data_IF_019691433225
#
_entry.id   IF_019691433225
#
_cell.length_a   1.000
_cell.length_b   1.000
_cell.length_c   1.000
_cell.angle_alpha   90.00
_cell.angle_beta   90.00
_cell.angle_gamma   90.00
#
_symmetry.space_group_name_H-M   'P 1'
#
loop_
_entity.id
_entity.type
_entity.pdbx_description
1 polymer ?
#
# COMPACT_ATOMS: atom_id res chain seq x y z
N UNK A 1 -70.41 -3.09 13.15
CA UNK A 1 -69.41 -1.52 12.99
C UNK A 1 -69.79 -1.11 11.84
N UNK A 2 -69.24 0.11 11.24
CA UNK A 2 -69.88 0.77 10.12
C UNK A 2 -69.20 0.81 9.27
N UNK A 3 -69.39 0.23 7.96
CA UNK A 3 -68.29 -0.16 6.62
C UNK A 3 -67.48 1.18 6.15
N UNK A 4 -68.82 2.30 6.57
CA UNK A 4 -68.15 3.72 6.30
C UNK A 4 -66.85 4.44 7.37
N UNK A 5 -66.97 4.28 8.43
CA UNK A 5 -65.63 4.19 9.56
C UNK A 5 -64.84 3.26 9.13
N UNK A 6 -64.63 2.14 8.53
CA UNK A 6 -63.70 1.50 8.58
C UNK A 6 -62.58 1.56 6.82
N UNK A 7 -63.53 2.14 6.04
CA UNK A 7 -63.31 2.57 4.64
C UNK A 7 -62.32 4.35 4.60
N UNK A 8 -63.03 5.30 5.85
CA UNK A 8 -62.40 6.62 6.45
C UNK A 8 -60.81 6.07 7.09
N UNK A 9 -60.63 5.00 7.77
CA UNK A 9 -59.76 4.70 8.85
C UNK A 9 -58.73 4.18 7.68
N UNK A 10 -58.78 3.20 6.98
CA UNK A 10 -58.19 2.64 6.41
C UNK A 10 -57.65 3.83 5.09
N UNK A 11 -58.04 4.65 4.38
CA UNK A 11 -57.63 5.78 3.77
C UNK A 11 -56.76 7.11 4.44
N UNK A 12 -57.00 6.86 5.52
CA UNK A 12 -56.08 7.95 6.50
C UNK A 12 -54.93 6.76 6.83
N UNK A 13 -54.73 6.03 7.33
CA UNK A 13 -53.48 4.96 6.99
C UNK A 13 -53.11 4.73 5.65
N UNK A 14 -53.89 4.95 4.41
CA UNK A 14 -52.68 4.76 3.27
C UNK A 14 -52.30 6.47 3.17
N UNK A 15 -52.75 7.25 3.47
CA UNK A 15 -52.30 8.44 3.19
C UNK A 15 -50.98 8.85 4.21
N UNK A 16 -51.06 8.28 5.00
CA UNK A 16 -49.85 8.32 6.30
C UNK A 16 -48.55 7.69 6.01
N UNK A 17 -48.71 6.63 4.82
CA UNK A 17 -47.45 6.08 4.41
C UNK A 17 -46.83 6.60 3.07
N UNK A 18 -47.69 7.63 2.61
CA UNK A 18 -46.69 8.58 1.59
C UNK A 18 -46.05 9.54 2.13
N UNK A 19 -46.07 9.67 3.57
CA UNK A 19 -45.08 10.70 4.32
C UNK A 19 -43.99 10.54 4.98
N UNK A 20 -43.54 9.12 4.53
CA UNK A 20 -42.19 8.01 4.91
C UNK A 20 -41.00 8.77 4.13
N UNK A 21 -40.47 9.66 4.99
CA UNK A 21 -38.83 10.38 5.05
C UNK A 21 -38.69 10.78 3.91
N UNK A 22 -38.97 12.07 3.35
CA UNK A 22 -37.59 12.84 2.53
C UNK A 22 -36.26 12.60 3.55
N UNK A 23 -35.62 11.60 3.29
CA UNK A 23 -34.14 11.74 3.09
C UNK A 23 -33.76 13.00 2.48
N UNK A 24 -32.81 14.10 3.79
CA UNK A 24 -32.24 14.98 2.77
C UNK A 24 -31.13 14.66 2.74
N UNK A 25 -30.91 14.47 1.54
CA UNK A 25 -29.53 14.29 0.39
C UNK A 25 -28.58 15.22 0.58
N UNK A 26 -28.10 15.23 1.86
CA UNK A 26 -27.15 16.33 1.95
C UNK A 26 -26.23 16.56 0.22
N UNK A 27 -26.50 17.26 -0.73
CA UNK A 27 -25.83 17.72 -1.73
C UNK A 27 -24.53 18.00 -1.60
N UNK A 28 -23.92 17.19 -1.86
CA UNK A 28 -22.28 17.38 -1.89
C UNK A 28 -22.22 17.96 -2.88
N UNK A 29 -21.34 19.28 -2.95
CA UNK A 29 -21.49 20.13 -3.55
C UNK A 29 -19.88 20.07 -4.86
N UNK A 30 -19.62 18.76 -4.55
CA UNK A 30 -17.89 18.46 -5.09
C UNK A 30 -17.56 16.65 -5.13
N UNK A 31 -16.52 16.58 -5.74
CA UNK A 31 -16.20 15.51 -5.55
C UNK A 31 -15.32 14.84 -4.30
N UNK A 32 -16.15 14.13 -3.70
CA UNK A 32 -15.36 14.09 -2.25
C UNK A 32 -14.00 12.98 -2.15
N UNK A 33 -12.97 13.86 -1.32
CA UNK A 33 -11.45 13.04 -1.02
C UNK A 33 -11.52 11.77 -0.77
N UNK A 34 -11.07 10.85 -1.69
CA UNK A 34 -10.53 9.37 -1.47
C UNK A 34 -9.29 9.10 -0.58
N UNK A 35 -9.60 8.62 0.26
CA UNK A 35 -8.49 8.14 1.18
C UNK A 35 -8.12 6.27 1.37
N UNK A 36 -7.43 5.38 1.07
CA UNK A 36 -7.40 3.85 0.97
C UNK A 36 -6.39 3.88 1.86
N UNK A 37 -6.43 3.74 3.26
CA UNK A 37 -5.58 2.71 3.99
C UNK A 37 -5.56 1.44 3.77
N UNK A 38 -3.95 0.79 3.11
CA UNK A 38 -4.30 -0.29 2.77
C UNK A 38 -2.84 -1.15 3.90
N UNK A 39 -3.60 -2.16 4.66
CA UNK A 39 -2.84 -2.62 6.13
C UNK A 39 -1.39 -3.41 5.21
N UNK A 40 -0.40 -4.14 5.66
CA UNK A 40 0.25 -5.32 5.37
C UNK A 40 -0.36 -6.35 6.92
N UNK A 41 -0.23 -7.29 6.41
CA UNK A 41 -0.47 -8.52 7.03
C UNK A 41 -1.25 -8.25 8.35
N UNK A 42 -2.57 -7.25 8.30
CA UNK A 42 -3.48 -7.26 9.60
C UNK A 42 -4.59 -8.14 9.40
N UNK A 43 -4.80 -8.98 10.37
CA UNK A 43 -5.72 -9.75 10.34
C UNK A 43 -6.87 -9.36 10.99
N UNK A 44 -8.35 -10.12 10.35
CA UNK A 44 -9.47 -9.41 11.16
C UNK A 44 -9.50 -9.51 12.39
N UNK A 45 -8.79 -10.94 13.28
CA UNK A 45 -8.60 -10.63 14.28
C UNK A 45 -7.96 -9.88 15.56
N UNK A 46 -7.27 -8.67 14.33
CA UNK A 46 -6.38 -8.00 15.02
C UNK A 46 -7.24 -6.41 15.10
N UNK A 47 -8.10 -6.62 14.78
CA UNK A 47 -8.63 -5.14 14.95
C UNK A 47 -9.95 -5.29 15.95
N UNK A 48 -10.10 -4.37 16.96
CA UNK A 48 -10.56 -4.47 17.84
C UNK A 48 -11.92 -4.59 17.69
N UNK A 49 -12.90 -3.39 16.31
CA UNK A 49 -14.04 -3.66 16.35
C UNK A 49 -14.46 -4.47 15.33
N UNK A 50 -13.72 -5.73 15.27
CA UNK A 50 -14.09 -6.91 14.72
C UNK A 50 -13.99 -7.95 15.93
N UNK A 51 -13.09 -8.30 16.63
CA UNK A 51 -12.75 -8.51 17.82
C UNK A 51 -12.22 -8.71 18.89
N UNK A 52 -12.70 -8.49 19.87
CA UNK A 52 -12.36 -7.87 21.21
C UNK A 52 -11.25 -8.71 21.75
N UNK A 53 -10.13 -8.14 22.51
CA UNK A 53 -9.30 -8.63 23.33
C UNK A 53 -8.19 -9.06 23.05
N UNK A 54 -7.53 -9.12 21.87
CA UNK A 54 -6.33 -8.98 20.97
C UNK A 54 -5.50 -8.08 21.13
N UNK A 55 -6.05 -7.00 20.37
CA UNK A 55 -5.33 -5.81 20.60
C UNK A 55 -6.36 -4.54 20.07
N UNK A 56 -5.77 -3.33 20.91
CA UNK A 56 -6.42 -2.31 21.39
C UNK A 56 -6.20 -1.75 20.12
N UNK A 57 -6.95 -1.26 19.16
CA UNK A 57 -7.44 -0.24 17.69
C UNK A 57 -8.34 0.58 17.79
N UNK A 58 -7.72 1.88 18.79
CA UNK A 58 -9.00 2.63 19.11
C UNK A 58 -9.76 3.94 18.04
N UNK A 59 -8.76 4.37 17.24
CA UNK A 59 -8.73 4.90 16.17
C UNK A 59 -9.63 4.43 14.56
N UNK A 60 -8.97 3.02 14.67
CA UNK A 60 -9.63 2.15 13.36
C UNK A 60 -11.39 1.57 13.91
N UNK A 61 -10.95 1.51 15.09
CA UNK A 61 -13.07 1.31 15.81
C UNK A 61 -13.66 2.63 16.04
N UNK A 62 -13.08 3.73 16.09
CA UNK A 62 -13.69 4.97 15.45
C UNK A 62 -13.84 5.56 14.44
N UNK A 63 -13.27 4.86 13.59
CA UNK A 63 -14.23 4.90 12.05
C UNK A 63 -14.83 4.00 11.65
N UNK A 64 -15.00 2.43 12.30
CA UNK A 64 -15.90 1.50 12.39
C UNK A 64 -16.85 2.27 12.87
N UNK A 65 -16.93 2.71 13.94
CA UNK A 65 -18.35 3.11 14.70
C UNK A 65 -19.23 4.78 13.67
N UNK A 66 -18.08 5.27 13.04
CA UNK A 66 -18.87 6.50 12.37
C UNK A 66 -18.94 6.37 10.81
N UNK A 67 -19.01 4.94 10.13
CA UNK A 67 -18.90 4.30 8.77
C UNK A 67 -19.07 3.59 8.86
N UNK A 68 -19.28 2.64 7.66
CA UNK A 68 -19.62 1.11 7.21
C UNK A 68 -18.40 0.55 7.69
N UNK A 69 -19.04 -0.76 8.12
CA UNK A 69 -18.09 -1.57 8.81
C UNK A 69 -18.62 -3.19 7.95
N UNK A 70 -17.77 -3.37 7.02
CA UNK A 70 -18.04 -5.12 5.84
C UNK A 70 -17.43 -6.28 6.85
N UNK A 71 -18.40 -6.85 7.57
CA UNK A 71 -18.19 -7.74 8.65
C UNK A 71 -17.88 -9.29 6.97
N UNK A 72 -17.80 -9.38 6.06
CA UNK A 72 -17.50 -10.28 4.83
C UNK A 72 -16.46 -9.26 4.09
N UNK A 73 -15.89 -8.87 4.29
CA UNK A 73 -15.10 -8.03 3.56
C UNK A 73 -13.42 -8.79 2.73
N UNK A 74 -13.30 -9.31 1.70
CA UNK A 74 -12.21 -10.28 1.55
C UNK A 74 -11.03 -9.67 0.73
N UNK A 75 -9.54 -9.60 1.25
CA UNK A 75 -8.65 -9.64 0.46
C UNK A 75 -8.55 -10.47 -0.92
N UNK A 76 -8.21 -9.92 -2.30
CA UNK A 76 -8.36 -10.72 -3.48
C UNK A 76 -7.11 -11.62 -3.47
N UNK A 77 -6.68 -11.50 -2.85
CA UNK A 77 -5.37 -12.36 -2.27
C UNK A 77 -4.80 -12.61 -1.09
N UNK A 78 -4.21 -13.70 -0.38
CA UNK A 78 -3.08 -13.60 1.09
C UNK A 78 -2.25 -12.94 0.87
N UNK A 79 -1.82 -12.59 0.06
CA UNK A 79 -0.14 -12.22 -0.17
C UNK A 79 0.35 -10.32 -1.07
N UNK A 80 1.35 -10.19 -0.59
CA UNK A 80 1.42 -8.44 -0.95
C UNK A 80 1.25 -8.04 -2.51
N UNK A 81 2.09 -8.95 -3.49
CA UNK A 81 2.07 -7.82 -4.35
C UNK A 81 0.68 -8.89 -5.24
N UNK A 82 -0.06 -9.87 -5.39
CA UNK A 82 -0.86 -9.99 -5.40
C UNK A 82 -2.22 -9.31 -5.30
N UNK A 83 -2.18 -8.96 -4.28
CA UNK A 83 -3.23 -8.24 -3.95
C UNK A 83 -2.88 -7.01 -4.02
N UNK A 84 -1.80 -6.11 -4.13
CA UNK A 84 -2.11 -4.94 -4.16
C UNK A 84 -2.07 -4.66 -5.87
N UNK A 85 -1.43 -5.84 -7.10
CA UNK A 85 -2.27 -5.67 -8.16
C UNK A 85 -3.54 -5.36 -8.30
N UNK A 86 -4.13 -6.70 -7.61
CA UNK A 86 -5.81 -6.77 -7.75
C UNK A 86 -6.34 -4.85 -7.46
N UNK A 87 -5.81 -5.00 -6.45
CA UNK A 87 -6.26 -3.66 -5.65
C UNK A 87 -6.36 -2.37 -6.92
N UNK A 88 -5.27 -2.19 -7.30
CA UNK A 88 -5.26 -0.89 -8.24
C UNK A 88 -5.43 -1.59 -9.55
N UNK A 89 -6.00 -2.34 -9.65
CA UNK A 89 -6.27 -2.61 -11.54
C UNK A 89 -7.83 -2.90 -11.75
N UNK A 90 -8.02 -3.66 -10.59
CA UNK A 90 -9.52 -4.33 -10.38
C UNK A 90 -9.67 -5.82 -11.14
N UNK A 91 -8.49 -6.33 -10.86
CA UNK A 91 -8.28 -7.62 -12.19
C UNK A 91 -7.58 -8.29 -10.81
N UNK A 92 -8.38 -9.76 -10.86
CA UNK A 92 -7.57 -11.10 -10.02
C UNK A 92 -6.28 -11.16 -10.33
N UNK A 93 -5.67 -11.48 -9.43
CA UNK A 93 -4.18 -11.77 -9.23
C UNK A 93 -4.07 -12.90 -10.50
N UNK A 94 -4.65 -14.13 -10.43
CA UNK A 94 -4.89 -15.46 -11.20
C UNK A 94 -4.65 -15.11 -12.29
N UNK A 95 -5.26 -13.86 -13.14
CA UNK A 95 -5.36 -13.59 -14.58
C UNK A 95 -4.32 -13.65 -15.30
N UNK A 96 -3.07 -12.53 -14.06
CA UNK A 96 -1.74 -12.07 -14.47
C UNK A 96 -0.58 -13.09 -13.93
N UNK A 97 -0.27 -13.74 -15.43
CA UNK A 97 1.27 -14.39 -14.51
C UNK A 97 2.13 -14.08 -13.83
N UNK A 98 2.13 -12.46 -14.28
CA UNK A 98 3.51 -12.08 -13.67
C UNK A 98 3.20 -11.22 -12.04
N UNK A 99 1.49 -11.43 -11.47
CA UNK A 99 0.91 -10.59 -10.31
C UNK A 99 0.86 -12.03 -9.25
N UNK A 100 2.22 -12.36 -8.73
CA UNK A 100 2.90 -12.97 -8.15
C UNK A 100 3.58 -12.14 -7.14
N UNK A 101 4.16 -12.88 -5.54
CA UNK A 101 5.38 -12.40 -4.80
C UNK A 101 6.68 -11.58 -5.75
N UNK A 102 6.87 -11.10 -5.73
CA UNK A 102 8.10 -10.47 -6.46
C UNK A 102 9.17 -9.69 -5.21
N UNK A 103 10.83 -10.31 -5.87
CA UNK A 103 11.83 -9.73 -4.83
C UNK A 103 13.01 -8.73 -6.30
N UNK A 104 12.09 -7.58 -5.95
CA UNK A 104 13.11 -6.65 -7.29
C UNK A 104 12.26 -7.08 -8.14
N UNK A 105 12.72 -6.71 -9.44
CA UNK A 105 12.32 -6.85 -11.13
C UNK A 105 11.09 -5.75 -11.61
N UNK A 106 10.88 -6.01 -12.79
CA UNK A 106 10.10 -5.13 -13.56
C UNK A 106 8.62 -4.86 -13.33
N UNK A 107 8.20 -3.52 -14.05
CA UNK A 107 6.68 -3.65 -12.98
C UNK A 107 5.97 -4.17 -13.70
N UNK A 108 4.76 -5.31 -12.45
CA UNK A 108 4.18 -6.03 -12.86
C UNK A 108 2.61 -5.49 -13.62
N UNK A 109 2.26 -4.37 -13.45
CA UNK A 109 1.20 -3.95 -13.98
C UNK A 109 1.63 -2.81 -15.64
N UNK A 110 0.74 -3.18 -16.14
CA UNK A 110 0.77 -2.89 -17.54
C UNK A 110 0.61 -1.05 -17.78
N UNK A 111 1.32 -0.76 -18.22
CA UNK A 111 1.24 0.76 -17.94
C UNK A 111 0.27 1.21 -19.22
N UNK A 112 -0.39 0.45 -20.02
CA UNK A 112 -1.66 0.87 -20.45
C UNK A 112 -3.07 0.76 -19.61
N UNK A 113 -3.00 -0.84 -18.90
CA UNK A 113 -4.03 -1.09 -17.90
C UNK A 113 -4.55 0.37 -17.32
N UNK A 114 -6.00 0.50 -17.39
CA UNK A 114 -6.71 1.19 -16.59
C UNK A 114 -6.46 0.67 -14.76
N UNK A 115 -6.30 1.60 -14.24
CA UNK A 115 -5.74 1.42 -12.82
C UNK A 115 -6.86 2.62 -12.17
N UNK A 116 -6.92 2.49 -10.63
CA UNK A 116 -7.58 3.54 -9.64
C UNK A 116 -7.29 4.43 -9.83
N UNK A 117 -5.94 5.15 -9.64
CA UNK A 117 -5.38 6.41 -9.83
C UNK A 117 -5.81 7.26 -11.52
N UNK A 118 -5.62 6.12 -13.02
CA UNK A 118 -5.87 6.78 -13.99
C UNK A 118 -7.56 6.99 -13.87
N UNK A 119 -8.11 5.96 -13.90
CA UNK A 119 -9.44 6.19 -13.25
C UNK A 119 -10.02 7.39 -12.70
N UNK A 120 -9.30 8.25 -11.73
CA UNK A 120 -9.90 9.44 -10.50
C UNK A 120 -9.59 10.04 -11.88
N UNK A 121 -8.69 10.28 -12.28
CA UNK A 121 -7.73 11.38 -12.60
C UNK A 121 -8.97 11.77 -13.80
N UNK A 122 -9.59 11.06 -14.42
CA UNK A 122 -10.59 11.49 -15.68
C UNK A 122 -11.79 12.18 -14.68
N UNK A 123 -12.08 12.30 -13.90
CA UNK A 123 -12.52 13.16 -12.66
C UNK A 123 -12.01 14.20 -12.14
N UNK A 124 -10.78 14.70 -12.73
CA UNK A 124 -10.23 15.41 -12.30
C UNK A 124 -9.81 15.47 -10.46
N UNK A 125 -9.31 14.33 -9.87
CA UNK A 125 -8.60 13.86 -9.32
C UNK A 125 -6.81 14.29 -8.90
N UNK A 126 -6.57 14.81 -8.12
CA UNK A 126 -5.08 14.62 -8.28
C UNK A 126 -4.79 13.57 -7.02
N UNK A 127 -3.87 12.65 -7.78
CA UNK A 127 -3.71 11.04 -7.13
C UNK A 127 -1.97 10.88 -6.38
N UNK A 128 -2.31 10.40 -5.13
CA UNK A 128 -0.91 10.18 -4.59
C UNK A 128 -1.00 9.19 -4.20
N UNK A 129 0.14 8.07 -3.85
CA UNK A 129 0.65 7.08 -3.02
C UNK A 129 2.00 7.04 -2.08
N UNK A 130 1.69 6.92 -0.90
CA UNK A 130 2.54 6.66 0.08
C UNK A 130 2.96 5.07 0.64
N UNK A 131 3.77 5.04 0.91
CA UNK A 131 4.42 3.62 1.90
C UNK A 131 4.77 2.40 0.87
N UNK A 132 4.26 1.08 1.09
CA UNK A 132 4.95 -0.11 0.46
C UNK A 132 4.63 -0.06 -0.97
N UNK A 133 5.56 -0.45 -1.52
CA UNK A 133 4.97 -0.62 -3.67
C UNK A 133 4.86 -1.96 -4.07
N UNK A 134 6.31 -2.65 -3.57
CA UNK A 134 6.00 -4.22 -4.11
C UNK A 134 5.12 -4.58 -5.15
N UNK A 135 5.18 -4.10 -6.47
CA UNK A 135 4.84 -4.09 -7.46
C UNK A 135 5.34 -3.96 -8.62
N UNK A 136 7.02 -4.18 -8.26
CA UNK A 136 8.07 -4.36 -9.75
C UNK A 136 8.00 -2.24 -9.70
N UNK A 137 9.21 -1.78 -10.46
CA UNK A 137 10.09 -0.79 -11.09
C UNK A 137 10.83 -1.22 -12.52
N UNK A 138 10.71 -0.18 -13.38
CA UNK A 138 11.34 -0.25 -14.59
C UNK A 138 10.56 -1.76 -15.49
N UNK A 139 11.29 -1.36 -16.40
CA UNK A 139 11.30 -2.98 -17.36
C UNK A 139 12.40 -4.12 -17.46
N UNK A 140 13.72 -3.63 -16.76
CA UNK A 140 14.74 -5.04 -17.02
C UNK A 140 15.18 -4.60 -15.44
N UNK A 141 16.90 -4.42 -15.48
CA UNK A 141 17.52 -4.33 -13.92
C UNK A 141 17.45 -2.69 -13.50
N UNK A 142 16.93 -2.36 -12.01
CA UNK A 142 16.97 -1.36 -12.24
C UNK A 142 18.04 -0.69 -11.85
N UNK A 143 18.15 0.60 -12.21
CA UNK A 143 19.50 2.04 -11.89
C UNK A 143 18.85 2.53 -10.75
N UNK A 144 19.19 2.70 -9.42
CA UNK A 144 19.11 3.45 -8.47
C UNK A 144 19.68 4.46 -8.32
N UNK A 145 20.43 4.62 -8.80
CA UNK A 145 21.22 6.06 -9.22
C UNK A 145 20.80 7.31 -10.75
N UNK A 146 19.46 6.99 -11.01
CA UNK A 146 19.02 7.72 -11.82
C UNK A 146 17.18 7.67 -12.13
N UNK A 147 16.71 8.36 -12.76
CA UNK A 147 15.15 8.42 -12.55
C UNK A 147 14.66 6.78 -13.16
N UNK A 148 14.07 6.26 -12.10
CA UNK A 148 13.47 4.81 -12.10
C UNK A 148 12.25 5.18 -12.76
N UNK A 149 11.83 4.21 -13.93
CA UNK A 149 10.30 4.15 -14.84
C UNK A 149 10.88 3.02 -15.78
N UNK A 150 9.46 2.64 -15.79
CA UNK A 150 8.28 2.67 -15.50
C UNK A 150 8.26 2.74 -13.70
N UNK A 151 6.92 3.07 -13.04
CA UNK A 151 6.81 3.01 -11.87
C UNK A 151 5.59 3.47 -11.54
N UNK A 152 5.03 4.02 -10.06
CA UNK A 152 3.85 4.55 -9.83
C UNK A 152 3.00 5.54 -10.54
N UNK A 153 3.83 6.50 -10.90
CA UNK A 153 3.91 7.63 -11.58
C UNK A 153 3.07 7.35 -13.35
N UNK A 154 3.46 6.24 -13.69
CA UNK A 154 3.35 5.78 -15.24
C UNK A 154 2.22 4.76 -15.21
N UNK A 155 1.77 4.47 -13.61
CA UNK A 155 0.24 3.72 -13.97
C UNK A 155 -0.66 4.80 -13.29
N UNK A 156 -0.61 6.01 -13.39
CA UNK A 156 -1.47 7.42 -13.20
C UNK A 156 -1.28 7.70 -11.51
N UNK A 157 -0.41 7.61 -10.70
CA UNK A 157 -0.30 9.10 -9.48
C UNK A 157 0.93 10.10 -9.51
N UNK A 158 0.26 11.31 -9.82
CA UNK A 158 0.80 12.28 -9.43
C UNK A 158 2.34 12.32 -8.76
N UNK A 159 2.08 11.72 -7.65
CA UNK A 159 2.45 11.65 -6.31
C UNK A 159 3.10 10.64 -5.90
N UNK A 160 4.42 9.92 -5.75
CA UNK A 160 4.58 9.12 -4.91
C UNK A 160 5.69 8.87 -4.08
N UNK A 161 5.97 8.36 -2.99
CA UNK A 161 6.64 8.55 -2.11
C UNK A 161 6.47 6.92 -1.28
N UNK A 162 7.57 5.84 -2.10
CA UNK A 162 7.08 4.65 -1.33
C UNK A 162 8.96 3.85 -1.07
N UNK A 163 8.45 2.46 -0.71
CA UNK A 163 9.73 1.64 -0.22
C UNK A 163 9.52 0.77 -1.53
N UNK A 164 10.25 0.61 -2.10
CA UNK A 164 9.92 -0.58 -3.71
C UNK A 164 9.75 -1.88 -3.22
N UNK A 165 10.02 -2.78 -2.43
CA UNK A 165 9.72 -3.95 -1.86
C UNK A 165 8.76 -3.64 -0.88
N UNK A 166 9.56 -4.15 0.32
CA UNK A 166 9.27 -4.70 1.55
C UNK A 166 10.35 -4.14 2.32
N UNK A 167 9.88 -3.69 3.82
CA UNK A 167 11.61 -3.53 4.63
C UNK A 167 12.39 -4.25 5.17
N UNK A 168 11.99 -5.47 4.83
CA UNK A 168 13.15 -6.97 5.21
C UNK A 168 13.86 -7.07 3.34
N UNK A 169 13.70 -6.38 2.48
CA UNK A 169 14.45 -6.21 1.67
C UNK A 169 15.50 -5.09 0.80
N UNK A 170 16.74 -5.46 0.24
CA UNK A 170 17.27 -4.20 -0.55
C UNK A 170 16.47 -3.92 -1.71
N UNK A 171 16.52 -2.45 -2.12
CA UNK A 171 17.21 -1.76 -1.30
C UNK A 171 17.16 -1.03 -0.27
N UNK A 172 17.14 -0.70 0.82
CA UNK A 172 16.61 0.18 2.07
C UNK A 172 16.43 1.60 1.92
N UNK A 173 16.13 2.08 1.05
CA UNK A 173 15.78 3.53 0.84
C UNK A 173 14.56 4.07 0.55
N UNK A 174 13.85 4.99 0.31
CA UNK A 174 12.59 5.65 -0.03
C UNK A 174 12.99 6.46 -1.57
N UNK A 175 11.89 5.96 -2.27
CA UNK A 175 12.16 6.19 -4.28
C UNK A 175 10.79 7.52 -3.68
N UNK A 176 11.29 8.38 -4.21
CA UNK A 176 10.05 9.77 -4.43
C UNK A 176 9.68 10.05 -5.83
N UNK A 177 8.81 9.90 -6.39
CA UNK A 177 8.85 10.39 -8.15
C UNK A 177 9.65 9.77 -9.05
N UNK A 178 10.22 8.69 -8.45
CA UNK A 178 11.24 8.07 -9.83
C UNK A 178 12.54 8.11 -9.08
N UNK A 179 12.59 8.92 -8.27
CA UNK A 179 14.10 9.21 -7.77
C UNK A 179 14.24 8.31 -6.20
N UNK A 180 15.58 8.14 -5.84
CA UNK A 180 16.15 7.94 -4.46
C UNK A 180 16.17 9.13 -3.60
N UNK A 181 15.71 9.06 -2.98
CA UNK A 181 15.90 9.94 -1.45
C UNK A 181 17.22 10.34 -1.21
N UNK A 182 17.67 11.54 -1.28
CA UNK A 182 18.53 11.78 0.26
C UNK A 182 20.31 10.76 -0.95
N UNK A 183 20.08 10.33 -2.22
CA UNK A 183 21.13 9.79 -2.98
C UNK A 183 22.49 10.67 -3.24
N UNK A 184 23.79 10.30 -2.73
CA UNK A 184 24.89 10.82 -3.00
C UNK A 184 25.60 10.32 -4.15
N UNK A 185 25.47 11.07 -5.11
CA UNK A 185 25.91 10.46 -6.47
C UNK A 185 27.24 10.39 -6.48
N UNK A 186 28.47 10.34 -5.37
CA UNK A 186 29.94 9.84 -5.03
C UNK A 186 29.70 8.71 -4.31
N UNK A 187 28.33 8.08 -3.64
CA UNK A 187 28.29 6.74 -2.63
C UNK A 187 27.01 6.28 -3.75
N UNK A 188 27.08 5.82 -4.91
CA UNK A 188 25.64 4.90 -5.82
C UNK A 188 25.86 4.05 -5.26
N UNK A 189 24.55 3.30 -5.92
CA UNK A 189 23.75 2.32 -5.15
C UNK A 189 23.91 0.94 -5.90
N UNK A 190 24.70 0.22 -5.48
CA UNK A 190 24.41 -1.15 -6.31
C UNK A 190 23.43 -2.56 -5.51
N UNK A 191 22.43 -2.80 -6.03
CA UNK A 191 21.50 -3.79 -5.72
C UNK A 191 21.79 -5.13 -6.32
N UNK A 192 22.00 -6.47 -5.52
CA UNK A 192 22.13 -7.74 -6.55
C UNK A 192 20.81 -8.55 -5.27
N UNK A 193 19.92 -9.71 -6.04
CA UNK A 193 19.17 -10.33 -5.16
C UNK A 193 19.90 -11.41 -5.58
N UNK A 194 19.26 -12.83 -4.83
CA UNK A 194 19.59 -13.85 -4.70
C UNK A 194 19.25 -14.84 -6.04
N UNK A 195 18.24 -14.18 -6.57
CA UNK A 195 17.69 -14.70 -8.17
C UNK A 195 18.37 -14.84 -8.99
N UNK A 196 19.56 -13.80 -8.84
CA UNK A 196 20.66 -13.17 -10.06
C UNK A 196 21.44 -14.18 -9.95
N UNK A 197 22.55 -14.72 -11.33
CA UNK A 197 23.20 -15.58 -11.42
C UNK A 197 24.54 -15.79 -10.80
N UNK A 198 24.85 -14.08 -10.55
CA UNK A 198 26.04 -13.76 -9.34
C UNK A 198 25.75 -13.24 -8.36
N UNK A 199 25.66 -14.16 -6.91
CA UNK A 199 25.63 -13.57 -5.81
C UNK A 199 26.84 -12.84 -5.67
N UNK A 200 27.09 -11.52 -5.47
CA UNK A 200 27.94 -10.70 -5.22
C UNK A 200 27.40 -10.07 -3.67
N UNK A 201 28.00 -10.16 -2.61
CA UNK A 201 28.18 -9.44 -1.25
C UNK A 201 28.92 -8.15 -1.07
N UNK A 202 29.49 -8.24 -2.31
CA UNK A 202 30.53 -6.76 -2.26
C UNK A 202 31.38 -6.57 -1.23
N UNK A 203 31.83 -8.00 -0.47
CA UNK A 203 32.48 -7.93 0.62
C UNK A 203 31.92 -7.33 2.05
N UNK A 204 30.69 -6.85 1.59
CA UNK A 204 30.12 -6.52 2.58
C UNK A 204 29.60 -7.37 3.90
N UNK A 205 29.55 -6.98 5.17
CA UNK A 205 28.93 -8.33 6.10
C UNK A 205 27.27 -8.47 5.62
N UNK A 206 26.82 -10.01 6.20
CA UNK A 206 25.91 -10.38 5.80
C UNK A 206 24.92 -11.28 6.99
N UNK A 207 23.86 -11.10 6.70
CA UNK A 207 23.20 -11.92 8.05
C UNK A 207 23.99 -13.48 8.13
N UNK A 208 24.03 -13.80 6.52
CA UNK A 208 24.84 -15.50 6.82
C UNK A 208 25.86 -15.37 7.39
N UNK A 209 26.99 -14.13 7.08
CA UNK A 209 28.61 -14.36 7.77
C UNK A 209 28.60 -14.04 8.47
N UNK A 210 27.93 -13.07 9.49
CA UNK A 210 28.10 -12.35 10.40
C UNK A 210 26.65 -11.99 11.17
N UNK A 211 26.53 -12.93 11.47
CA UNK A 211 25.13 -13.15 12.32
C UNK A 211 24.85 -12.48 13.83
N UNK A 212 26.36 -11.88 14.49
CA UNK A 212 26.70 -11.51 15.68
C UNK A 212 26.51 -9.91 15.35
N UNK A 213 26.17 -9.27 14.15
CA UNK A 213 26.29 -8.15 14.24
C UNK A 213 24.40 -7.81 13.81
N UNK A 214 23.56 -8.95 13.85
CA UNK A 214 22.20 -8.77 13.55
C UNK A 214 21.48 -8.73 15.35
N UNK A 215 20.30 -7.40 15.00
CA UNK A 215 20.17 -6.55 16.44
C UNK A 215 18.50 -8.25 16.62
N UNK A 216 18.60 -8.90 15.82
CA UNK A 216 17.41 -9.63 16.19
C UNK A 216 17.28 -11.04 15.15
N UNK A 217 16.93 -12.26 15.05
CA UNK A 217 16.90 -13.45 14.97
C UNK A 217 15.76 -13.68 13.36
N UNK A 218 16.60 -14.40 12.51
CA UNK A 218 16.03 -14.16 10.89
C UNK A 218 15.49 -15.35 10.71
N UNK A 219 14.45 -15.71 9.47
CA UNK A 219 14.03 -16.95 9.03
C UNK A 219 14.37 -16.21 7.50
N UNK A 220 14.25 -17.78 6.73
CA UNK A 220 13.73 -18.02 5.43
C UNK A 220 14.65 -16.63 4.43
N UNK A 221 15.69 -16.85 4.38
CA UNK A 221 16.25 -16.69 3.27
C UNK A 221 17.21 -14.69 3.59
N UNK A 222 16.31 -14.53 4.79
CA UNK A 222 17.11 -12.99 5.20
C UNK A 222 18.65 -13.03 5.79
N UNK A 223 19.67 -13.58 4.23
CA UNK A 223 21.15 -14.15 4.53
C UNK A 223 22.11 -12.72 3.85
N UNK A 224 21.28 -11.81 3.34
CA UNK A 224 21.75 -10.81 2.87
C UNK A 224 22.67 -9.36 3.73
N UNK A 225 22.72 -8.60 2.97
CA UNK A 225 22.96 -7.14 3.47
C UNK A 225 22.63 -6.73 5.11
N UNK A 226 23.71 -6.87 6.00
CA UNK A 226 22.64 -5.53 7.30
C UNK A 226 22.93 -4.50 7.07
N UNK A 227 21.79 -4.24 7.11
CA UNK A 227 21.23 -2.57 7.43
C UNK A 227 20.49 -2.20 9.24
N UNK A 228 21.21 -1.57 9.42
CA UNK A 228 20.40 -1.18 11.13
C UNK A 228 20.16 -2.42 11.49
N UNK A 229 21.33 -3.06 11.60
CA UNK A 229 21.07 -4.70 12.21
C UNK A 229 20.20 -5.53 12.04
N UNK A 230 19.64 -5.10 11.05
CA UNK A 230 18.34 -6.05 10.21
C UNK A 230 19.18 -6.77 8.76
N UNK A 231 18.98 -7.99 8.96
CA UNK A 231 19.70 -8.83 8.05
C UNK A 231 18.28 -8.88 6.49
N UNK A 232 18.90 -8.60 5.23
CA UNK A 232 17.68 -8.43 4.28
C UNK A 232 17.61 -9.45 3.29
N UNK A 233 16.68 -9.52 2.27
CA UNK A 233 16.86 -10.24 1.37
C UNK A 233 17.45 -9.70 0.38
N UNK A 234 18.98 -9.94 -0.25
CA UNK A 234 19.66 -9.29 -1.25
C UNK A 234 20.62 -8.97 -0.55
N UNK A 235 21.72 -8.37 -1.52
CA UNK A 235 22.84 -7.31 -1.20
C UNK A 235 22.64 -5.68 -1.70
N UNK A 236 23.24 -5.34 -0.96
CA UNK A 236 23.15 -3.59 -0.98
C UNK A 236 24.51 -2.92 -0.66
N UNK A 237 24.75 -2.30 -1.97
CA UNK A 237 26.18 -1.88 -1.38
C UNK A 237 25.91 -0.36 -2.00
N UNK A 238 26.62 0.99 -0.77
CA UNK A 238 26.28 2.15 -1.35
C UNK A 238 25.11 2.83 -0.83
N UNK A 239 24.75 4.28 -0.95
CA UNK A 239 23.56 4.98 -0.83
C UNK A 239 23.67 5.42 1.09
N UNK A 240 24.54 5.19 1.86
CA UNK A 240 24.59 5.61 2.63
C UNK A 240 23.97 6.87 3.52
N UNK A 241 23.58 7.57 3.05
CA UNK A 241 23.22 8.88 3.30
C UNK A 241 21.22 8.97 2.64
N UNK A 242 20.98 7.36 1.57
CA UNK A 242 20.18 7.68 1.34
C UNK A 242 18.85 6.35 2.54
N UNK A 243 20.06 5.60 3.62
CA UNK A 243 19.36 4.37 3.55
C UNK A 243 18.12 4.93 4.87
N UNK A 244 17.37 4.23 4.79
CA UNK A 244 16.30 4.75 5.60
C UNK A 244 16.41 4.45 7.23
N UNK A 245 15.66 4.94 7.68
CA UNK A 245 15.61 3.98 9.28
C UNK A 245 14.59 3.25 9.83
N UNK A 246 14.92 1.89 10.25
CA UNK A 246 13.35 1.25 10.35
C UNK A 246 12.70 1.45 11.55
N UNK A 247 13.19 2.29 12.51
CA UNK A 247 12.47 2.63 13.79
C UNK A 247 11.17 3.98 13.34
N UNK A 248 12.02 4.59 12.45
CA UNK A 248 11.63 6.24 12.25
C UNK A 248 9.92 6.05 10.68
N UNK A 249 10.35 4.32 10.05
CA UNK A 249 9.91 4.24 8.72
C UNK A 249 7.86 5.01 8.84
N UNK A 250 7.24 4.46 9.77
CA UNK A 250 6.03 4.60 10.61
C UNK A 250 5.76 6.31 10.67
N UNK A 251 6.60 6.83 11.45
CA UNK A 251 6.59 8.06 11.27
C UNK A 251 6.68 8.98 10.14
N UNK A 252 7.64 8.88 9.08
CA UNK A 252 8.14 9.07 8.28
C UNK A 252 6.99 8.91 7.33
N UNK A 253 6.40 7.76 6.91
CA UNK A 253 5.19 7.67 6.11
C UNK A 253 4.51 8.33 6.33
N UNK A 254 3.85 8.67 7.82
CA UNK A 254 2.55 9.44 8.18
C UNK A 254 3.10 10.55 8.03
N UNK A 255 4.01 11.54 7.91
CA UNK A 255 4.25 12.68 7.73
C UNK A 255 4.53 13.27 6.23
N UNK A 256 4.67 12.56 5.48
CA UNK A 256 4.84 12.29 3.82
C UNK A 256 3.31 12.20 3.40
N UNK A 257 2.49 11.51 3.83
CA UNK A 257 0.72 11.44 3.58
C UNK A 257 0.22 12.63 4.04
N UNK A 258 0.55 12.90 5.51
CA UNK A 258 0.01 14.26 5.42
C UNK A 258 -0.01 15.28 5.33
N UNK A 259 1.06 15.61 4.25
CA UNK A 259 2.05 16.78 3.63
C UNK A 259 1.30 16.80 2.63
N UNK A 260 1.03 15.46 1.95
CA UNK A 260 0.28 15.23 0.38
C UNK A 260 -0.86 15.65 0.87
N UNK A 261 -1.60 15.37 1.73
CA UNK A 261 -3.41 15.70 2.08
C UNK A 261 -3.25 16.95 2.47
N UNK A 262 -2.17 17.81 2.54
CA UNK A 262 -2.15 19.60 2.74
C UNK A 262 -2.58 19.72 1.70
N UNK A 263 -1.34 19.80 0.63
CA UNK A 263 -1.48 20.42 -0.68
C UNK A 263 -2.37 20.04 -1.67
#
# INVERSE_FOLDING_TARGET
>A
MNLKLIKQTLFVFLISLFFSCKSEQKKYLGSPNIIIIYTDDLGYGDVSAYKKGTLNTPNIDKLANEGIRFNNGYASSATCSPSRYALLTGIYPWRNSRAKIITGGSLIIDTTEMTIPKLLKTKGYHTGIVGKWHLGLGTNKINYNSKISPGPNQIGFDYSHIMADTQDRVPTVYIENGYVVNLDPNDPIEVNFFHQKKQDDYGLPTGLKNPELTTMKWHHGHNGSIVNGVPRIGYMKGGENAKWSDIDMADHFLKKAQNYIKE
#
